data_IF_145601130579
#
_entry.id   IF_145601130579
#
_cell.length_a   1.000
_cell.length_b   1.000
_cell.length_c   1.000
_cell.angle_alpha   90.00
_cell.angle_beta   90.00
_cell.angle_gamma   90.00
#
_symmetry.space_group_name_H-M   'P 1'
#
loop_
_entity.id
_entity.type
_entity.pdbx_description
1 polymer ?
#
# COMPACT_ATOMS: atom_id res chain seq x y z
N UNK A 1 7.56 7.66 -21.34
CA UNK A 1 7.60 8.74 -20.14
C UNK A 1 7.23 7.71 -19.07
N UNK A 2 8.42 7.91 -18.16
CA UNK A 2 7.63 7.18 -16.85
C UNK A 2 6.86 8.14 -15.44
N UNK A 3 5.94 8.75 -16.73
CA UNK A 3 4.98 9.09 -14.78
C UNK A 3 4.63 8.55 -14.30
N UNK A 4 5.21 9.17 -12.70
CA UNK A 4 5.06 9.05 -11.33
C UNK A 4 3.45 8.84 -10.64
N UNK A 5 3.12 8.39 -10.05
CA UNK A 5 1.26 8.20 -9.38
C UNK A 5 2.21 9.61 -8.69
N UNK A 6 1.08 10.15 -8.55
CA UNK A 6 1.03 11.34 -7.32
C UNK A 6 -0.24 11.11 -6.74
N UNK A 7 -0.15 11.21 -5.38
CA UNK A 7 -0.91 11.25 -4.51
C UNK A 7 -1.18 12.27 -3.62
N UNK A 8 -2.82 13.05 -3.73
CA UNK A 8 -2.87 14.17 -3.21
C UNK A 8 -4.22 13.92 -1.95
N UNK A 9 -3.65 14.27 -0.79
CA UNK A 9 -5.29 14.28 0.16
C UNK A 9 -5.81 15.55 -0.16
N UNK A 10 -7.28 15.51 -0.17
CA UNK A 10 -8.12 16.09 -0.40
C UNK A 10 -8.71 16.67 1.09
N UNK A 11 -9.25 18.26 1.00
CA UNK A 11 -9.96 18.91 2.41
C UNK A 11 -10.80 18.03 3.24
N UNK A 12 -11.72 16.97 2.53
CA UNK A 12 -12.88 16.24 3.60
C UNK A 12 -11.65 14.82 3.12
N UNK A 13 -10.38 14.91 3.24
CA UNK A 13 -9.19 13.59 3.99
C UNK A 13 -9.78 12.82 2.76
N UNK A 14 -10.02 12.50 1.68
CA UNK A 14 -9.73 11.69 0.81
C UNK A 14 -8.41 11.60 0.00
N UNK A 15 -8.05 10.08 -0.05
CA UNK A 15 -6.94 9.80 -0.82
C UNK A 15 -7.41 10.00 -2.45
N UNK A 16 -6.63 10.93 -3.58
CA UNK A 16 -6.66 11.09 -4.70
C UNK A 16 -6.09 10.72 -5.19
N UNK A 17 -5.21 9.74 -6.13
CA UNK A 17 -4.54 9.83 -7.08
C UNK A 17 -4.52 10.26 -8.50
N UNK A 18 -3.44 10.78 -9.52
CA UNK A 18 -3.39 10.54 -10.71
C UNK A 18 -3.02 9.19 -11.35
N UNK A 19 -3.88 9.08 -12.53
CA UNK A 19 -3.44 7.51 -13.12
C UNK A 19 -4.05 6.12 -11.96
N UNK A 20 -3.41 4.94 -13.13
CA UNK A 20 -4.50 3.81 -12.53
C UNK A 20 -3.50 3.05 -11.28
N UNK A 21 -3.89 3.46 -9.92
CA UNK A 21 -3.19 2.63 -8.92
C UNK A 21 -2.74 1.46 -9.21
N UNK A 22 -3.67 0.35 -9.48
CA UNK A 22 -3.78 -0.80 -9.71
C UNK A 22 -2.32 -1.24 -10.59
N UNK A 23 -1.95 -0.80 -11.51
CA UNK A 23 -1.12 -0.49 -12.58
C UNK A 23 0.63 -0.16 -12.02
N UNK A 24 0.32 0.58 -11.15
CA UNK A 24 1.64 1.25 -10.15
C UNK A 24 1.49 -0.10 -8.92
N UNK A 25 1.04 -0.40 -8.36
CA UNK A 25 0.68 -1.58 -7.32
C UNK A 25 1.67 -2.74 -8.34
N UNK A 26 0.88 -3.24 -9.27
CA UNK A 26 1.85 -4.39 -10.07
C UNK A 26 2.97 -4.07 -10.61
N UNK A 27 3.31 -2.46 -10.83
CA UNK A 27 4.80 -1.71 -10.68
C UNK A 27 5.86 -2.08 -9.45
N UNK A 28 5.57 -1.75 -8.90
CA UNK A 28 5.98 -1.91 -7.66
C UNK A 28 6.40 -3.39 -7.38
N UNK A 29 5.17 -4.26 -7.51
CA UNK A 29 5.73 -5.27 -6.98
C UNK A 29 6.53 -6.36 -7.87
N UNK A 30 6.84 -6.04 -9.08
CA UNK A 30 7.60 -6.46 -9.71
C UNK A 30 9.44 -5.75 -9.43
N UNK A 31 9.18 -4.42 -8.85
CA UNK A 31 10.35 -3.72 -8.60
C UNK A 31 10.90 -4.44 -7.22
N UNK A 32 10.06 -4.50 -6.28
CA UNK A 32 10.47 -4.92 -4.82
C UNK A 32 10.81 -6.75 -5.28
N UNK A 33 10.13 -7.34 -5.89
CA UNK A 33 11.08 -8.52 -6.01
C UNK A 33 12.56 -8.61 -6.61
N UNK A 34 12.79 -7.48 -7.78
CA UNK A 34 14.26 -6.94 -8.00
C UNK A 34 15.17 -6.66 -7.50
N UNK A 35 14.81 -5.76 -6.37
CA UNK A 35 15.89 -4.95 -5.66
C UNK A 35 15.32 -5.05 -4.50
N UNK A 36 14.47 -5.27 -3.83
CA UNK A 36 14.35 -5.24 -1.93
C UNK A 36 13.08 -6.53 -1.98
N UNK A 37 13.74 -7.73 -2.05
CA UNK A 37 12.21 -8.70 -1.52
C UNK A 37 12.79 -8.89 -0.04
N UNK A 38 13.08 -8.73 0.65
CA UNK A 38 13.08 -8.40 2.35
C UNK A 38 11.74 -7.69 2.97
N UNK A 39 11.88 -6.48 2.06
CA UNK A 39 11.23 -5.46 2.73
C UNK A 39 10.53 -4.65 1.59
N UNK A 40 9.22 -5.64 1.77
CA UNK A 40 8.47 -5.53 0.82
C UNK A 40 6.98 -4.58 1.19
N UNK A 41 6.54 -3.76 0.12
CA UNK A 41 4.91 -3.12 0.73
C UNK A 41 4.15 -3.47 -0.19
N UNK A 42 4.26 -4.53 -0.88
CA UNK A 42 3.14 -5.44 -2.16
C UNK A 42 3.33 -6.88 -1.68
N UNK A 43 2.21 -7.67 -2.27
CA UNK A 43 2.50 -9.13 -1.97
C UNK A 43 2.13 -9.76 -3.42
N UNK A 44 2.30 -10.73 -3.82
CA UNK A 44 1.55 -11.51 -4.93
C UNK A 44 0.29 -12.42 -4.48
N UNK A 45 -0.77 -12.36 -4.39
CA UNK A 45 -1.79 -13.10 -4.40
C UNK A 45 -2.46 -14.19 -4.88
N UNK A 46 -2.89 -15.53 -4.61
CA UNK A 46 -3.08 -16.66 -5.01
C UNK A 46 -3.47 -16.64 -6.46
N UNK A 47 -4.19 -15.87 -6.96
CA UNK A 47 -4.30 -15.55 -8.79
C UNK A 47 -3.03 -15.14 -9.41
N UNK A 48 -2.30 -14.64 -8.81
CA UNK A 48 -1.13 -13.89 -9.36
C UNK A 48 -1.35 -12.39 -8.95
N UNK A 49 -2.63 -12.10 -8.86
CA UNK A 49 -2.49 -10.42 -8.39
C UNK A 49 -1.49 -9.43 -7.82
N UNK A 50 -1.23 -8.80 -8.11
CA UNK A 50 -0.09 -7.60 -7.06
C UNK A 50 -1.22 -7.03 -5.89
N UNK A 51 -0.69 -6.82 -4.69
CA UNK A 51 -1.46 -6.88 -3.76
C UNK A 51 -0.83 -5.59 -2.27
N UNK A 52 -1.32 -4.49 -2.25
CA UNK A 52 -0.69 -3.60 -1.21
C UNK A 52 -0.50 -4.15 0.41
N UNK A 53 0.14 -4.57 0.62
CA UNK A 53 0.54 -5.29 2.16
C UNK A 53 0.50 -4.72 3.33
N UNK A 54 1.79 -3.28 2.98
CA UNK A 54 1.93 -2.65 3.87
C UNK A 54 0.89 -1.99 5.16
N UNK A 55 0.29 -1.55 3.89
CA UNK A 55 -0.39 -0.52 4.12
C UNK A 55 -1.55 -0.68 5.32
N UNK A 56 -2.04 -1.77 4.85
CA UNK A 56 -3.12 -2.73 5.67
C UNK A 56 -2.48 -3.48 6.75
N UNK A 57 -1.09 -3.76 7.03
CA UNK A 57 -0.35 -4.08 8.12
C UNK A 57 -0.54 -2.53 9.09
N UNK A 58 -0.11 -1.86 8.46
CA UNK A 58 0.12 -0.66 9.38
C UNK A 58 -1.35 0.18 10.18
N UNK A 59 -2.40 0.34 9.20
CA UNK A 59 -4.01 0.41 9.77
C UNK A 59 -4.03 -0.93 10.68
N UNK A 60 -4.19 -1.96 10.66
CA UNK A 60 -4.51 -3.19 11.72
C UNK A 60 -3.60 -2.66 12.89
N UNK A 61 -2.46 -2.63 12.88
CA UNK A 61 -1.48 -2.30 13.71
C UNK A 61 -1.53 -0.94 14.77
N UNK A 62 -2.09 -0.18 14.35
CA UNK A 62 -2.60 1.07 14.79
C UNK A 62 -4.12 1.11 15.72
N UNK A 63 -4.85 0.53 14.67
CA UNK A 63 -6.19 -0.02 15.08
C UNK A 63 -5.88 -0.98 16.84
N UNK A 64 -5.10 -2.14 16.38
CA UNK A 64 -5.18 -3.05 17.53
C UNK A 64 -3.86 -2.23 18.96
N UNK A 65 -3.53 -1.12 18.61
CA UNK A 65 -3.11 -0.72 19.19
C UNK A 65 -3.80 0.33 20.41
N UNK A 66 -4.40 0.86 19.41
CA UNK A 66 -5.97 1.97 20.66
C UNK A 66 -6.78 0.71 20.99
N UNK A 67 -7.45 -0.49 20.60
CA UNK A 67 -7.89 -1.26 21.54
C UNK A 67 -7.89 -1.73 22.34
N UNK A 68 -6.31 -2.24 22.30
CA UNK A 68 -6.01 -1.95 23.73
C UNK A 68 -5.55 -1.08 24.84
N UNK A 69 -5.41 -0.24 24.15
CA UNK A 69 -4.96 1.14 25.12
C UNK A 69 -6.76 1.79 25.84
N UNK A 70 -7.95 1.25 25.43
CA UNK A 70 -9.27 1.52 25.87
C UNK A 70 -9.57 0.35 26.82
N UNK A 71 -8.45 -0.53 26.48
CA UNK A 71 -9.28 -1.83 27.42
C UNK A 71 -8.01 -1.95 29.02
N UNK A 72 -7.81 -0.86 28.65
CA UNK A 72 -6.51 -0.45 29.87
C UNK A 72 -6.64 0.35 31.15
#
# INVERSE_FOLDING_TARGET
MTGGITARVTGDGKITYKDNYQDAVERLCRLEDKYQPGERYTIRLKDGTAFPRRGIELVMGRLEHYERMDEA
#
